data_IF_054017221099
#
_entry.id   IF_054017221099
#
_cell.length_a   1.000
_cell.length_b   1.000
_cell.length_c   1.000
_cell.angle_alpha   90.00
_cell.angle_beta   90.00
_cell.angle_gamma   90.00
#
_symmetry.space_group_name_H-M   'P 1'
#
loop_
_entity.id
_entity.type
_entity.pdbx_description
1 polymer ?
#
# COMPACT_ATOMS: atom_id res chain seq x y z
N UNK A 1 -37.84 2.33 -25.80
CA UNK A 1 -37.04 1.70 -24.76
C UNK A 1 -36.04 2.12 -23.98
N UNK A 2 -36.03 2.53 -22.97
CA UNK A 2 -34.74 2.68 -21.97
C UNK A 2 -33.88 1.63 -22.04
N UNK A 3 -32.80 1.84 -22.24
CA UNK A 3 -31.91 0.91 -22.24
C UNK A 3 -31.13 1.00 -20.75
N UNK A 4 -31.28 -0.58 -19.93
CA UNK A 4 -31.18 -0.41 -18.60
C UNK A 4 -29.96 0.18 -17.97
N UNK A 5 -28.85 0.24 -19.17
CA UNK A 5 -27.37 0.34 -19.02
C UNK A 5 -26.90 2.02 -18.79
N UNK A 6 -28.15 2.80 -18.82
CA UNK A 6 -27.71 4.18 -18.87
C UNK A 6 -28.50 4.74 -18.20
N UNK A 7 -27.54 5.21 -17.69
CA UNK A 7 -28.91 6.20 -16.11
C UNK A 7 -28.91 7.35 -16.33
N UNK A 8 -29.94 8.50 -15.70
CA UNK A 8 -30.99 9.17 -16.48
C UNK A 8 -29.18 10.46 -16.40
N UNK A 9 -28.51 10.64 -16.30
CA UNK A 9 -27.91 11.63 -16.84
C UNK A 9 -27.01 11.32 -17.90
N UNK A 10 -27.18 10.16 -18.55
CA UNK A 10 -26.86 9.92 -19.83
C UNK A 10 -25.70 8.16 -19.96
N UNK A 11 -25.04 8.62 -18.49
CA UNK A 11 -23.79 7.58 -18.57
C UNK A 11 -24.03 5.99 -18.13
N UNK A 12 -23.42 5.54 -19.17
CA UNK A 12 -23.47 4.19 -19.05
C UNK A 12 -22.90 3.77 -17.68
N UNK A 13 -22.85 2.03 -17.73
CA UNK A 13 -22.65 1.53 -16.22
C UNK A 13 -20.86 0.98 -16.35
N UNK A 14 -20.40 1.61 -17.42
CA UNK A 14 -19.10 1.14 -17.75
C UNK A 14 -18.18 2.21 -17.69
N UNK A 15 -18.83 3.59 -17.53
CA UNK A 15 -18.14 5.11 -17.37
C UNK A 15 -18.10 4.92 -15.62
N UNK A 16 -19.21 4.49 -15.01
CA UNK A 16 -19.26 4.21 -13.55
C UNK A 16 -18.29 3.50 -12.91
N UNK A 17 -17.79 2.03 -13.56
CA UNK A 17 -16.72 1.36 -13.25
C UNK A 17 -15.70 1.81 -13.09
N UNK A 18 -15.37 2.82 -14.56
CA UNK A 18 -14.17 3.51 -14.09
C UNK A 18 -13.66 4.14 -13.22
N UNK A 19 -14.75 5.33 -13.25
CA UNK A 19 -15.08 6.32 -12.21
C UNK A 19 -14.79 6.19 -11.02
N UNK A 20 -14.84 4.76 -10.56
CA UNK A 20 -15.14 3.87 -9.00
C UNK A 20 -13.63 3.54 -8.95
N UNK A 21 -13.46 2.98 -9.74
CA UNK A 21 -11.84 2.57 -9.95
C UNK A 21 -10.48 3.69 -10.05
N UNK A 22 -11.19 4.33 -10.46
CA UNK A 22 -9.93 5.56 -10.25
C UNK A 22 -10.45 6.45 -8.77
N UNK A 23 -11.54 6.49 -7.99
CA UNK A 23 -11.61 6.54 -6.26
C UNK A 23 -11.34 6.23 -5.63
N UNK A 24 -11.03 4.55 -5.74
CA UNK A 24 -10.60 3.75 -5.03
C UNK A 24 -9.26 3.48 -5.30
N UNK A 25 -8.38 3.64 -6.44
CA UNK A 25 -7.04 4.13 -6.73
C UNK A 25 -6.43 5.44 -6.84
N UNK A 26 -7.29 6.09 -6.27
CA UNK A 26 -6.77 7.57 -5.36
C UNK A 26 -6.96 7.31 -4.00
N UNK A 27 -7.47 6.35 -3.35
CA UNK A 27 -7.14 5.86 -2.20
C UNK A 27 -5.61 5.35 -1.59
N UNK A 28 -4.52 6.36 -1.66
CA UNK A 28 -3.85 6.37 -1.62
C UNK A 28 -3.34 5.05 -0.39
N UNK A 29 -2.54 3.62 -1.38
CA UNK A 29 -1.75 2.91 -0.26
C UNK A 29 -1.09 3.15 0.31
N UNK A 30 -1.27 3.09 1.61
CA UNK A 30 -0.11 3.18 2.85
C UNK A 30 1.50 2.94 2.60
N UNK A 31 1.77 3.77 3.20
CA UNK A 31 3.51 3.52 2.69
C UNK A 31 4.08 1.95 3.27
N UNK A 32 4.37 1.41 2.58
CA UNK A 32 5.40 0.34 2.91
C UNK A 32 5.93 0.46 4.49
N UNK A 33 5.94 -0.49 5.40
CA UNK A 33 6.75 -0.47 6.26
C UNK A 33 7.86 -1.52 6.53
N UNK A 34 7.92 -1.81 4.99
CA UNK A 34 9.28 -3.21 5.14
C UNK A 34 10.62 -2.21 5.77
N UNK A 35 11.22 -1.29 5.07
CA UNK A 35 12.20 -0.09 4.56
C UNK A 35 12.80 -0.30 6.39
N UNK A 36 11.72 0.03 7.01
CA UNK A 36 11.65 0.32 8.71
C UNK A 36 12.21 -0.64 9.27
N UNK A 37 11.21 -2.33 8.91
CA UNK A 37 11.80 -3.74 9.79
C UNK A 37 13.10 -3.97 9.46
N UNK A 38 13.24 -3.66 8.33
CA UNK A 38 14.64 -4.24 7.66
C UNK A 38 15.90 -2.99 8.49
N UNK A 39 15.29 -1.87 8.68
CA UNK A 39 16.09 -1.13 9.26
C UNK A 39 16.74 -1.27 10.74
N UNK A 40 15.38 -1.72 11.62
CA UNK A 40 15.03 -2.28 12.73
C UNK A 40 16.05 -3.30 12.57
N UNK A 41 15.74 -4.55 12.13
CA UNK A 41 16.92 -6.02 11.77
C UNK A 41 17.83 -5.94 11.90
N UNK A 42 18.79 -4.77 10.79
CA UNK A 42 19.93 -4.61 10.70
C UNK A 42 20.46 -4.20 11.76
N UNK A 43 19.78 -3.18 12.66
CA UNK A 43 20.44 -1.99 14.24
C UNK A 43 20.46 -3.06 15.16
N UNK A 44 19.44 -4.12 15.29
CA UNK A 44 19.81 -5.39 16.31
C UNK A 44 21.25 -6.25 16.06
N UNK A 45 21.36 -6.68 14.75
CA UNK A 45 22.39 -7.52 14.85
C UNK A 45 23.72 -6.52 15.06
N UNK A 46 23.85 -5.38 14.52
CA UNK A 46 24.73 -4.84 15.00
C UNK A 46 25.38 -4.88 16.49
N UNK A 47 24.20 -4.55 17.08
CA UNK A 47 23.97 -4.39 18.91
C UNK A 47 24.32 -5.72 19.23
N UNK A 48 23.99 -7.00 18.89
CA UNK A 48 24.04 -7.90 19.18
C UNK A 48 25.93 -8.40 18.82
N UNK A 49 26.28 -7.81 17.65
CA UNK A 49 27.90 -7.99 17.66
C UNK A 49 28.47 -7.46 18.33
N UNK A 50 28.20 -6.11 18.64
CA UNK A 50 29.30 -5.54 19.31
C UNK A 50 29.00 -5.84 20.87
N UNK A 51 27.76 -6.14 21.75
CA UNK A 51 27.85 -6.84 22.76
C UNK A 51 28.66 -7.89 22.97
N UNK A 52 28.72 -8.84 21.41
CA UNK A 52 29.12 -10.56 21.63
C UNK A 52 31.10 -10.08 21.69
N UNK A 53 31.37 -8.98 20.98
CA UNK A 53 32.56 -8.51 20.91
C UNK A 53 33.22 -8.16 22.27
N UNK A 54 32.35 -7.26 22.79
CA UNK A 54 32.70 -6.97 24.18
C UNK A 54 32.82 -7.93 25.32
N UNK A 55 31.91 -9.17 25.12
CA UNK A 55 32.15 -10.01 26.06
C UNK A 55 32.77 -11.15 25.71
N UNK A 56 33.25 -11.35 24.68
CA UNK A 56 34.63 -12.83 24.29
C UNK A 56 35.88 -11.90 24.22
N UNK A 57 35.77 -10.38 23.67
CA UNK A 57 37.13 -10.07 24.08
C UNK A 57 37.54 -9.49 25.39
#
# INVERSE_FOLDING_TARGET
MSDPQVDPAGNTQQFKAFAREQETASAQEPPSRLPIWIAVGVALLVVIAVAAYFAIG
#
